data_IF_188190715233
#
_entry.id   IF_188190715233
#
_cell.length_a   1.000
_cell.length_b   1.000
_cell.length_c   1.000
_cell.angle_alpha   90.00
_cell.angle_beta   90.00
_cell.angle_gamma   90.00
#
_symmetry.space_group_name_H-M   'P 1'
#
loop_
_entity.id
_entity.type
_entity.pdbx_description
1 polymer ?
#
# COMPACT_ATOMS: atom_id res chain seq x y z
N UNK A 1 6.59 79.62 -42.84
CA UNK A 1 5.05 79.35 -43.80
C UNK A 1 4.28 79.18 -42.92
N UNK A 2 3.28 80.22 -42.89
CA UNK A 2 2.13 80.33 -43.38
C UNK A 2 1.13 79.05 -42.79
N UNK A 3 0.26 79.92 -41.99
CA UNK A 3 -0.65 80.75 -42.05
C UNK A 3 -1.91 80.20 -42.04
N UNK A 4 -3.20 80.74 -41.63
CA UNK A 4 -4.90 81.09 -41.46
C UNK A 4 -5.26 79.57 -40.54
N UNK A 5 -6.04 79.62 -39.33
CA UNK A 5 -7.27 81.00 -38.97
C UNK A 5 -8.36 81.14 -39.80
N UNK A 6 -9.19 79.85 -39.61
CA UNK A 6 -10.64 80.72 -39.40
C UNK A 6 -11.28 80.16 -38.06
N UNK A 7 -12.15 81.99 -37.67
CA UNK A 7 -13.04 81.81 -36.67
C UNK A 7 -14.93 81.25 -37.26
N UNK A 8 -15.33 81.27 -36.53
CA UNK A 8 -17.19 81.95 -36.59
C UNK A 8 -17.86 80.80 -36.82
N UNK A 9 -18.72 80.69 -36.73
CA UNK A 9 -19.84 81.51 -35.38
C UNK A 9 -20.67 80.07 -35.02
N UNK A 10 -21.15 80.63 -33.81
CA UNK A 10 -21.90 79.93 -32.65
C UNK A 10 -23.99 79.69 -33.60
N UNK A 11 -24.23 78.50 -32.51
CA UNK A 11 -25.75 78.49 -32.75
C UNK A 11 -25.98 77.51 -31.74
N UNK A 12 -25.91 77.41 -30.37
CA UNK A 12 -27.24 77.71 -29.53
C UNK A 12 -28.15 76.60 -30.30
N UNK A 13 -29.28 76.57 -29.33
CA UNK A 13 -30.30 75.75 -29.35
C UNK A 13 -30.59 74.64 -28.49
N UNK A 14 -30.38 74.13 -27.50
CA UNK A 14 -30.77 72.46 -27.13
C UNK A 14 -30.48 72.11 -25.68
N UNK A 15 -31.34 72.70 -24.86
CA UNK A 15 -31.85 72.35 -23.66
C UNK A 15 -32.35 70.66 -23.60
N UNK A 16 -31.90 70.06 -22.99
CA UNK A 16 -32.81 68.40 -22.29
C UNK A 16 -32.47 67.70 -22.34
N UNK A 17 -32.95 66.88 -21.31
CA UNK A 17 -32.23 65.01 -21.34
C UNK A 17 -30.88 64.75 -20.86
N UNK A 18 -30.71 65.18 -19.18
CA UNK A 18 -30.60 63.94 -18.20
C UNK A 18 -30.62 63.09 -18.66
N UNK A 19 -29.73 62.31 -18.99
CA UNK A 19 -29.78 60.69 -18.81
C UNK A 19 -29.09 60.15 -17.39
N UNK A 20 -29.55 59.07 -16.71
CA UNK A 20 -29.07 59.11 -15.26
C UNK A 20 -27.88 58.14 -16.01
N UNK A 21 -26.74 58.34 -15.73
CA UNK A 21 -25.56 56.86 -15.16
C UNK A 21 -26.30 56.04 -14.32
N UNK A 22 -26.59 54.83 -14.84
CA UNK A 22 -26.00 53.39 -13.93
C UNK A 22 -25.36 52.63 -14.87
N UNK A 23 -23.72 52.65 -15.03
CA UNK A 23 -23.07 51.40 -15.70
C UNK A 23 -22.37 50.92 -14.56
N UNK A 24 -21.89 52.00 -14.04
CA UNK A 24 -20.79 50.99 -13.12
C UNK A 24 -21.38 49.77 -11.90
N UNK A 25 -22.85 49.52 -11.95
CA UNK A 25 -23.28 48.66 -10.61
C UNK A 25 -23.59 47.14 -11.59
N UNK A 26 -23.41 46.64 -12.62
CA UNK A 26 -23.42 45.39 -13.21
C UNK A 26 -22.07 44.24 -13.54
N UNK A 27 -20.85 45.10 -12.96
CA UNK A 27 -19.71 44.32 -12.87
C UNK A 27 -19.10 43.65 -11.47
N UNK A 28 -19.76 44.33 -10.47
CA UNK A 28 -19.41 43.84 -9.01
C UNK A 28 -20.23 42.78 -8.97
N UNK A 29 -21.83 41.72 -9.29
CA UNK A 29 -22.10 40.89 -9.02
C UNK A 29 -21.47 39.39 -9.81
N UNK A 30 -21.00 39.25 -10.95
CA UNK A 30 -20.10 38.05 -10.89
C UNK A 30 -19.22 38.15 -10.37
N UNK A 31 -18.64 38.68 -9.73
CA UNK A 31 -17.02 38.24 -8.55
C UNK A 31 -17.46 37.63 -7.72
N UNK A 32 -18.84 38.22 -7.09
CA UNK A 32 -19.38 37.69 -5.71
C UNK A 32 -19.92 35.95 -6.31
N UNK A 33 -20.60 35.81 -7.17
CA UNK A 33 -21.58 34.51 -7.46
C UNK A 33 -20.41 33.22 -7.60
N UNK A 34 -19.32 34.09 -8.48
CA UNK A 34 -18.41 32.21 -8.44
C UNK A 34 -18.01 32.16 -6.95
N UNK A 35 -17.37 32.81 -6.21
CA UNK A 35 -16.59 32.63 -4.69
C UNK A 35 -17.77 31.75 -3.83
N UNK A 36 -19.08 31.55 -3.68
CA UNK A 36 -20.06 30.39 -3.34
C UNK A 36 -20.11 28.98 -4.11
N UNK A 37 -19.88 29.15 -5.64
CA UNK A 37 -19.73 27.58 -6.22
C UNK A 37 -18.61 27.36 -5.96
N UNK A 38 -17.57 28.28 -6.09
CA UNK A 38 -16.02 27.45 -5.66
C UNK A 38 -15.46 26.97 -4.63
N UNK A 39 -16.43 27.78 -3.46
CA UNK A 39 -15.80 26.82 -1.96
C UNK A 39 -17.01 25.56 -2.27
N UNK A 40 -17.85 26.18 -2.08
CA UNK A 40 -18.43 24.04 -2.17
C UNK A 40 -18.18 23.10 -2.50
N UNK A 41 -17.87 23.65 -4.02
CA UNK A 41 -17.45 22.42 -4.77
C UNK A 41 -15.76 22.41 -3.86
N UNK A 42 -14.85 22.76 -3.43
CA UNK A 42 -13.68 23.09 -3.02
C UNK A 42 -14.09 22.11 -1.64
N UNK A 43 -14.96 22.43 -1.13
CA UNK A 43 -15.70 21.19 0.55
C UNK A 43 -16.01 20.27 0.13
N UNK A 44 -16.62 19.75 -1.47
CA UNK A 44 -17.22 18.45 -1.40
C UNK A 44 -15.58 17.52 -2.04
N UNK A 45 -15.25 18.05 -2.47
CA UNK A 45 -13.85 17.77 -3.03
C UNK A 45 -12.77 17.16 -1.68
N UNK A 46 -12.67 17.87 -0.93
CA UNK A 46 -12.44 18.18 0.76
C UNK A 46 -12.78 16.69 1.01
N UNK A 47 -13.96 16.69 1.45
CA UNK A 47 -14.99 15.73 2.13
C UNK A 47 -14.46 14.16 1.24
N UNK A 48 -14.46 14.01 0.13
CA UNK A 48 -14.28 13.23 -0.61
C UNK A 48 -12.96 12.97 -0.84
N UNK A 49 -11.75 13.63 -0.19
CA UNK A 49 -10.61 12.57 -0.30
C UNK A 49 -10.16 12.57 1.72
N UNK A 50 -10.39 12.58 2.03
CA UNK A 50 -10.75 12.71 3.56
C UNK A 50 -11.16 11.17 3.99
N UNK A 51 -12.57 11.00 3.14
CA UNK A 51 -13.48 9.79 3.51
C UNK A 51 -12.57 8.79 2.94
N UNK A 52 -12.01 8.75 1.18
CA UNK A 52 -11.26 7.97 1.18
C UNK A 52 -9.74 7.36 2.01
N UNK A 53 -9.41 8.11 2.16
CA UNK A 53 -8.25 7.98 3.48
C UNK A 53 -8.56 7.30 4.49
N UNK A 54 -9.85 7.82 5.38
CA UNK A 54 -10.16 6.57 6.06
C UNK A 54 -10.62 5.24 6.08
N UNK A 55 -11.63 5.49 4.54
CA UNK A 55 -11.88 3.84 4.11
C UNK A 55 -10.20 3.12 3.96
N UNK A 56 -9.19 3.95 3.41
CA UNK A 56 -7.97 3.05 3.00
C UNK A 56 -7.41 2.93 4.25
N UNK A 57 -7.14 3.78 5.29
CA UNK A 57 -7.08 2.69 6.53
C UNK A 57 -7.73 2.03 7.19
N UNK A 58 -8.87 2.03 7.23
CA UNK A 58 -9.79 0.78 7.78
C UNK A 58 -9.60 -0.25 7.05
N UNK A 59 -9.35 -0.31 5.64
CA UNK A 59 -8.80 -1.51 5.28
C UNK A 59 -7.46 -2.18 5.75
N UNK A 60 -6.19 -1.08 5.72
CA UNK A 60 -5.36 -1.74 6.09
C UNK A 60 -5.22 -1.99 7.09
N UNK A 61 -5.72 -1.51 8.71
CA UNK A 61 -6.21 -1.93 9.41
C UNK A 61 -6.96 -3.44 9.54
N UNK A 62 -7.86 -3.37 8.98
CA UNK A 62 -8.76 -4.88 8.77
C UNK A 62 -8.04 -6.10 8.22
N UNK A 63 -7.06 -5.76 7.29
CA UNK A 63 -5.96 -6.26 6.90
C UNK A 63 -4.58 -6.43 7.67
N UNK A 64 -3.84 -5.82 8.22
CA UNK A 64 -2.75 -6.46 8.73
C UNK A 64 -3.06 -7.04 10.37
N UNK A 65 -4.28 -6.45 10.91
CA UNK A 65 -4.85 -7.45 11.95
C UNK A 65 -5.42 -8.79 11.68
N UNK A 66 -6.39 -9.44 10.37
CA UNK A 66 -6.29 -10.63 9.86
C UNK A 66 -4.39 -11.32 9.79
N UNK A 67 -4.00 -10.82 9.16
CA UNK A 67 -2.72 -11.13 9.14
C UNK A 67 -1.75 -11.54 10.09
N UNK A 68 -1.79 -10.74 11.24
CA UNK A 68 -1.49 -10.70 12.80
C UNK A 68 -2.29 -11.95 13.02
N UNK A 69 -3.20 -12.07 13.51
CA UNK A 69 -3.70 -13.66 13.57
C UNK A 69 -3.23 -14.53 12.88
N UNK A 70 -3.08 -14.72 11.73
CA UNK A 70 -2.62 -15.68 10.64
C UNK A 70 -0.94 -16.09 10.56
N UNK A 71 -0.25 -15.08 11.19
CA UNK A 71 0.99 -15.12 11.87
C UNK A 71 1.38 -16.09 13.05
N UNK A 72 0.69 -15.48 14.36
CA UNK A 72 0.96 -16.03 15.35
C UNK A 72 0.13 -17.84 15.08
N UNK A 73 -1.10 -17.32 14.19
CA UNK A 73 -1.64 -19.29 14.37
C UNK A 73 -0.21 -20.47 13.70
N UNK A 74 0.41 -19.71 12.57
CA UNK A 74 1.27 -20.24 11.76
C UNK A 74 2.54 -20.04 12.36
N UNK A 75 3.17 -19.41 13.02
CA UNK A 75 4.48 -19.32 14.24
C UNK A 75 3.76 -20.99 15.33
N UNK A 76 2.86 -20.99 16.09
CA UNK A 76 2.39 -21.66 16.52
C UNK A 76 1.98 -23.32 15.93
N UNK A 77 1.94 -23.49 14.50
CA UNK A 77 1.89 -24.72 13.56
C UNK A 77 3.33 -25.25 13.57
N UNK A 78 4.24 -24.66 13.78
CA UNK A 78 5.48 -25.06 13.90
C UNK A 78 6.83 -25.72 14.42
N UNK A 79 5.62 -25.12 16.18
CA UNK A 79 6.35 -25.27 17.37
C UNK A 79 5.82 -26.80 17.39
N UNK A 80 4.69 -27.39 17.06
CA UNK A 80 4.08 -28.30 17.93
C UNK A 80 3.85 -29.58 16.81
N UNK A 81 5.46 -30.54 16.95
CA UNK A 81 4.95 -32.38 16.25
C UNK A 81 3.59 -32.53 16.68
N UNK A 82 3.05 -32.54 17.54
CA UNK A 82 1.89 -33.76 18.54
C UNK A 82 0.27 -32.95 18.24
N UNK A 83 0.15 -31.89 18.07
CA UNK A 83 -1.02 -31.23 17.48
C UNK A 83 -1.42 -30.87 16.60
N UNK A 84 -1.23 -31.71 15.95
CA UNK A 84 -1.58 -31.23 14.35
C UNK A 84 -3.17 -31.14 13.77
N UNK A 85 -3.82 -32.03 13.85
CA UNK A 85 -5.65 -31.96 13.72
C UNK A 85 -6.21 -30.65 14.03
N UNK A 86 -5.88 -30.12 15.36
CA UNK A 86 -6.35 -28.57 16.37
C UNK A 86 -5.54 -27.59 15.88
N UNK A 87 -4.32 -27.90 15.18
CA UNK A 87 -3.78 -26.17 14.62
C UNK A 87 -4.43 -26.41 13.34
N UNK A 88 -4.51 -27.49 12.41
CA UNK A 88 -5.32 -27.03 11.03
C UNK A 88 -6.12 -26.68 11.09
N UNK A 89 -7.38 -27.16 11.93
CA UNK A 89 -8.47 -26.45 12.04
C UNK A 89 -8.31 -25.02 12.46
N UNK A 90 -7.71 -24.60 12.96
CA UNK A 90 -7.62 -23.10 13.67
C UNK A 90 -7.22 -22.40 12.61
N UNK A 91 -5.80 -22.94 12.05
CA UNK A 91 -5.02 -22.42 10.51
C UNK A 91 -6.01 -22.05 9.60
N UNK A 92 -7.03 -23.20 9.36
CA UNK A 92 -7.99 -23.02 8.57
C UNK A 92 -9.58 -21.79 8.45
N UNK A 93 -9.96 -21.33 9.96
CA UNK A 93 -10.65 -20.87 10.09
C UNK A 93 -9.74 -19.82 10.22
N UNK A 94 -8.56 -19.36 10.83
CA UNK A 94 -7.84 -18.11 10.30
C UNK A 94 -8.01 -18.07 9.27
N UNK A 95 -7.38 -18.39 7.99
CA UNK A 95 -7.30 -18.23 6.84
C UNK A 95 -8.70 -17.89 5.95
N UNK A 96 -9.98 -18.70 6.68
CA UNK A 96 -10.56 -18.27 6.40
C UNK A 96 -11.40 -17.02 6.49
N UNK A 97 -11.05 -16.45 7.25
CA UNK A 97 -11.35 -15.16 7.69
C UNK A 97 -10.53 -14.28 7.27
N UNK A 98 -9.31 -14.43 7.13
CA UNK A 98 -8.39 -13.42 6.29
C UNK A 98 -9.16 -13.58 4.80
N UNK A 99 -9.62 -14.80 4.19
CA UNK A 99 -9.86 -14.54 2.75
C UNK A 99 -10.96 -13.41 2.50
N UNK A 100 -12.31 -13.93 3.55
CA UNK A 100 -13.28 -12.67 3.80
C UNK A 100 -12.73 -11.19 3.86
N UNK A 101 -11.84 -11.20 5.31
CA UNK A 101 -11.79 -9.83 5.43
C UNK A 101 -10.65 -9.09 3.77
N UNK A 102 -10.16 -9.91 3.27
CA UNK A 102 -9.81 -9.86 1.73
C UNK A 102 -10.67 -9.32 1.09
N UNK A 103 -11.87 -10.14 0.67
CA UNK A 103 -12.85 -9.31 0.08
C UNK A 103 -13.54 -8.85 0.08
N UNK A 104 -13.64 -8.26 1.54
CA UNK A 104 -14.19 -6.75 1.55
C UNK A 104 -13.54 -5.36 1.31
N UNK A 105 -11.89 -5.61 1.71
CA UNK A 105 -11.41 -4.54 1.52
C UNK A 105 -10.28 -4.41 0.68
N UNK A 106 -10.10 -5.35 -0.01
CA UNK A 106 -9.07 -5.47 -0.87
C UNK A 106 -9.72 -4.15 -2.45
N UNK A 107 -10.60 -4.31 -2.44
CA UNK A 107 -10.77 -3.04 -3.48
C UNK A 107 -10.66 -1.63 -3.32
N UNK A 108 -9.47 -0.97 -1.98
CA UNK A 108 -9.43 -0.25 -1.29
C UNK A 108 -7.88 -0.22 -1.44
N UNK A 109 -6.91 -1.29 -2.08
CA UNK A 109 -5.67 -1.17 -2.04
C UNK A 109 -5.23 -0.89 -3.37
N UNK A 110 -4.34 -0.37 -4.03
CA UNK A 110 -3.22 -0.42 -5.08
C UNK A 110 -3.74 -1.64 -5.87
N UNK A 111 -4.09 -1.40 -7.15
CA UNK A 111 -4.48 -2.73 -8.63
C UNK A 111 -3.34 -3.45 -7.88
N UNK A 112 -2.38 -3.13 -8.00
CA UNK A 112 -0.93 -4.00 -8.19
C UNK A 112 -0.69 -5.04 -6.94
N UNK A 113 -1.78 -4.46 -5.51
CA UNK A 113 -1.91 -5.20 -4.48
C UNK A 113 -3.02 -6.30 -4.54
N UNK A 114 -3.41 -6.54 -5.58
CA UNK A 114 -4.39 -7.58 -5.91
C UNK A 114 -3.72 -9.04 -6.00
N UNK A 115 -2.71 -8.95 -6.27
CA UNK A 115 -1.74 -10.66 -6.46
C UNK A 115 -1.44 -11.04 -4.30
N UNK A 116 -1.60 -10.14 -3.57
CA UNK A 116 -1.46 -10.78 -2.75
C UNK A 116 -2.04 -11.63 -2.10
N UNK A 117 -3.29 -12.08 -2.21
CA UNK A 117 -4.52 -13.24 -2.03
C UNK A 117 -3.93 -14.56 -2.53
N UNK A 118 -3.44 -14.57 -3.92
CA UNK A 118 -3.29 -15.56 -4.44
C UNK A 118 -1.36 -15.97 -3.99
N UNK A 119 -0.80 -15.00 -3.73
CA UNK A 119 0.73 -15.33 -2.73
C UNK A 119 0.76 -15.76 -2.00
N UNK A 120 -0.13 -15.32 -1.36
CA UNK A 120 -0.57 -16.21 0.32
C UNK A 120 -1.22 -17.50 0.33
N UNK A 121 -1.81 -17.39 -0.76
CA UNK A 121 -2.76 -18.81 -1.02
C UNK A 121 -1.75 -19.62 -1.24
N UNK A 122 -0.60 -19.15 -2.29
CA UNK A 122 0.64 -19.66 -2.46
C UNK A 122 1.34 -20.35 -2.21
N UNK A 123 2.13 -19.69 -1.06
CA UNK A 123 3.37 -19.71 0.37
C UNK A 123 2.17 -20.76 1.22
N UNK A 124 1.03 -20.70 1.58
CA UNK A 124 0.55 -21.54 2.44
C UNK A 124 -0.02 -22.74 2.11
N UNK A 125 -0.25 -23.00 0.74
CA UNK A 125 -1.45 -24.22 0.35
C UNK A 125 -0.31 -25.34 -0.58
N UNK A 126 1.15 -25.37 -0.59
CA UNK A 126 1.62 -26.26 -1.28
C UNK A 126 2.08 -27.12 -0.25
N UNK A 127 2.54 -26.60 0.88
CA UNK A 127 2.94 -27.36 1.96
C UNK A 127 2.13 -27.75 3.37
N UNK A 128 0.89 -26.85 3.31
CA UNK A 128 0.49 -27.33 4.80
C UNK A 128 -1.07 -28.15 4.58
N UNK A 129 -0.80 -28.71 2.74
CA UNK A 129 -2.20 -29.16 2.22
C UNK A 129 -3.49 -28.14 2.24
N UNK A 130 -3.37 -26.94 2.63
CA UNK A 130 -4.18 -26.11 2.80
C UNK A 130 -4.82 -25.53 0.85
N UNK A 131 -4.09 -25.83 -0.03
CA UNK A 131 -4.61 -25.66 -1.56
C UNK A 131 -6.18 -26.26 -1.78
N UNK A 132 -6.43 -27.26 -0.74
CA UNK A 132 -8.03 -27.98 -0.77
C UNK A 132 -8.76 -27.06 0.31
N UNK A 133 -8.51 -26.09 0.99
CA UNK A 133 -9.15 -25.26 2.53
C UNK A 133 -9.50 -24.13 1.89
N UNK A 134 -9.08 -23.83 1.07
CA UNK A 134 -9.21 -22.70 0.12
C UNK A 134 -9.88 -22.38 -1.15
N UNK A 135 -10.67 -23.42 -1.55
CA UNK A 135 -11.64 -23.66 -2.48
C UNK A 135 -12.57 -24.01 -1.66
N UNK A 136 -13.65 -23.92 -1.13
CA UNK A 136 -14.83 -24.61 -0.65
C UNK A 136 -15.48 -25.22 -1.17
N UNK A 137 -14.62 -26.37 -1.05
CA UNK A 137 -15.49 -28.31 -1.20
C UNK A 137 -16.01 -28.56 0.52
N UNK A 138 -17.07 -28.45 0.54
CA UNK A 138 -17.42 -29.11 1.86
C UNK A 138 -17.26 -30.89 1.87
N UNK A 139 -16.89 -31.45 0.45
CA UNK A 139 -16.31 -32.32 0.80
C UNK A 139 -15.12 -32.59 1.22
N UNK A 140 -15.12 -33.34 2.36
CA UNK A 140 -13.83 -33.40 3.11
C UNK A 140 -12.97 -34.45 2.37
N UNK A 141 -12.37 -34.37 1.67
CA UNK A 141 -11.43 -35.51 0.91
C UNK A 141 -9.94 -34.58 1.34
N UNK A 142 -9.75 -35.74 2.46
CA UNK A 142 -8.48 -35.94 3.03
C UNK A 142 -7.37 -35.99 1.74
N UNK A 143 -6.61 -34.24 1.68
CA UNK A 143 -5.56 -34.65 0.64
C UNK A 143 -4.39 -34.84 1.57
N UNK A 144 -3.93 -36.12 0.98
CA UNK A 144 -2.39 -36.31 2.10
C UNK A 144 -1.56 -35.25 2.31
N UNK A 145 -1.71 -34.67 3.39
CA UNK A 145 -0.63 -33.49 3.60
C UNK A 145 0.45 -34.05 3.14
N UNK A 146 1.41 -33.07 2.09
CA UNK A 146 2.98 -32.93 2.19
C UNK A 146 3.60 -33.37 3.78
N UNK A 147 4.68 -34.18 3.41
CA UNK A 147 5.86 -34.36 4.98
C UNK A 147 5.84 -32.83 5.40
N UNK A 148 5.80 -31.92 6.58
CA UNK A 148 6.05 -30.71 6.98
C UNK A 148 7.57 -30.76 5.91
N UNK A 149 7.46 -29.48 5.66
CA UNK A 149 8.76 -28.57 5.40
C UNK A 149 9.26 -27.95 6.13
N UNK A 150 10.06 -27.61 7.35
CA UNK A 150 10.19 -27.01 8.05
C UNK A 150 11.06 -25.59 7.80
N UNK A 151 11.42 -25.97 6.24
CA UNK A 151 12.03 -24.03 5.75
C UNK A 151 11.23 -23.47 5.14
N UNK A 152 10.22 -24.84 4.21
CA UNK A 152 8.79 -23.79 3.69
C UNK A 152 8.73 -23.00 4.59
N UNK A 153 8.00 -23.70 5.90
CA UNK A 153 6.88 -23.15 7.45
C UNK A 153 7.65 -21.73 7.44
N UNK A 154 8.85 -21.44 7.62
CA UNK A 154 9.78 -20.77 8.33
C UNK A 154 9.44 -19.23 7.22
N UNK A 155 9.50 -19.68 5.86
CA UNK A 155 9.73 -19.15 4.57
C UNK A 155 8.12 -18.13 4.20
N UNK A 156 6.90 -19.12 4.63
CA UNK A 156 5.75 -18.94 5.00
C UNK A 156 5.33 -17.81 5.64
N UNK A 157 5.62 -18.25 7.29
CA UNK A 157 5.71 -17.03 8.07
C UNK A 157 6.35 -15.80 8.02
N UNK A 158 7.71 -15.72 7.11
CA UNK A 158 8.41 -14.50 7.11
C UNK A 158 7.51 -13.67 5.89
N UNK A 159 6.67 -14.12 5.07
CA UNK A 159 6.29 -13.63 3.95
C UNK A 159 5.00 -12.92 4.56
N UNK A 160 4.01 -13.69 5.45
CA UNK A 160 2.72 -12.93 5.77
C UNK A 160 3.66 -11.76 6.79
N UNK A 161 4.66 -12.09 7.36
CA UNK A 161 5.06 -10.75 8.03
C UNK A 161 5.93 -9.74 7.19
N UNK A 162 6.48 -9.94 5.98
CA UNK A 162 6.54 -9.13 4.91
C UNK A 162 5.18 -8.26 4.38
N UNK A 163 3.95 -9.29 3.81
CA UNK A 163 2.84 -8.50 3.69
C UNK A 163 2.26 -7.59 4.87
N UNK A 164 2.44 -8.01 5.64
CA UNK A 164 1.70 -7.42 7.10
C UNK A 164 2.52 -6.05 7.20
N UNK A 165 4.12 -5.84 7.07
CA UNK A 165 4.75 -4.28 7.61
C UNK A 165 4.56 -4.03 6.03
N UNK A 166 4.06 -4.23 5.15
CA UNK A 166 3.84 -3.17 3.91
C UNK A 166 2.49 -2.81 4.01
N UNK A 167 1.88 -3.46 4.49
CA UNK A 167 0.51 -2.97 4.57
C UNK A 167 0.26 -1.83 5.93
N UNK A 168 1.25 -2.02 6.83
CA UNK A 168 1.31 -1.12 8.20
C UNK A 168 1.80 0.12 7.48
N UNK A 169 3.09 0.32 6.33
CA UNK A 169 3.81 1.22 5.73
C UNK A 169 2.64 2.00 5.20
N UNK A 170 1.69 1.42 4.34
CA UNK A 170 0.90 1.64 3.09
C UNK A 170 -0.45 2.45 4.35
N UNK A 171 -0.86 2.09 5.24
CA UNK A 171 -1.60 2.62 6.64
C UNK A 171 -1.26 3.86 6.74
N UNK A 172 0.18 3.95 6.83
CA UNK A 172 0.43 5.54 7.79
C UNK A 172 1.11 6.42 6.18
N UNK A 173 1.51 5.80 5.16
CA UNK A 173 1.80 6.44 4.01
C UNK A 173 1.10 6.28 2.86
N UNK A 174 0.24 6.36 2.39
CA UNK A 174 -0.18 5.95 1.04
C UNK A 174 -0.22 6.58 -0.07
N UNK A 175 0.00 7.98 -0.03
CA UNK A 175 0.36 8.39 -1.06
C UNK A 175 2.12 8.68 -1.10
N UNK A 176 2.79 8.24 -0.40
CA UNK A 176 4.35 8.10 -0.32
C UNK A 176 4.59 6.76 -1.17
N UNK A 177 3.93 5.43 -0.96
CA UNK A 177 3.94 4.15 -1.30
C UNK A 177 3.37 4.12 -2.72
N UNK A 178 2.45 4.78 -3.06
CA UNK A 178 1.73 5.26 -4.65
C UNK A 178 3.22 5.78 -5.39
N UNK A 179 3.55 6.99 -5.13
CA UNK A 179 4.29 8.12 -5.48
C UNK A 179 5.78 6.82 -6.05
N UNK A 180 6.22 6.17 -4.90
CA UNK A 180 7.51 5.28 -5.06
C UNK A 180 6.95 4.15 -6.13
N UNK A 181 5.94 3.77 -6.30
CA UNK A 181 5.49 2.39 -6.89
C UNK A 181 5.94 1.14 -5.88
N UNK A 182 5.51 1.61 -5.09
CA UNK A 182 6.26 0.61 -4.05
C UNK A 182 5.54 -0.73 -3.62
N UNK A 183 5.01 -1.99 -4.90
CA UNK A 183 4.34 -3.00 -4.88
C UNK A 183 4.82 -4.33 -4.27
N UNK A 184 4.24 -4.76 -3.13
CA UNK A 184 4.69 -5.98 -2.69
C UNK A 184 5.02 -7.08 -3.29
N UNK A 185 5.98 -7.78 -3.21
CA UNK A 185 6.41 -8.92 -4.43
C UNK A 185 5.53 -9.89 -4.04
N UNK A 186 5.15 -10.41 -4.81
CA UNK A 186 4.79 -12.09 -5.55
C UNK A 186 5.74 -13.33 -4.70
N UNK A 187 4.83 -13.83 -3.64
CA UNK A 187 5.79 -15.24 -3.22
C UNK A 187 6.76 -15.43 -3.90
N UNK A 188 7.27 -16.47 -5.00
CA UNK A 188 8.70 -16.81 -5.74
C UNK A 188 9.51 -15.64 -5.78
N UNK A 189 9.32 -14.37 -6.27
CA UNK A 189 10.57 -13.36 -6.86
C UNK A 189 10.79 -12.79 -5.04
N UNK A 190 9.91 -12.89 -4.13
CA UNK A 190 9.91 -12.45 -2.87
C UNK A 190 11.36 -13.54 -2.10
N UNK A 191 11.20 -15.10 -2.30
CA UNK A 191 12.09 -15.67 -1.98
C UNK A 191 12.98 -15.79 -2.33
N UNK A 192 13.29 -15.70 -3.57
CA UNK A 192 14.46 -15.37 -4.94
C UNK A 192 15.36 -14.66 -3.89
N UNK A 193 14.40 -13.28 -3.40
CA UNK A 193 15.82 -12.31 -3.31
C UNK A 193 16.19 -12.04 -1.86
N UNK A 194 14.76 -12.52 -1.20
CA UNK A 194 15.38 -13.31 0.05
C UNK A 194 16.01 -14.34 0.09
N UNK A 195 16.94 -15.34 -0.53
CA UNK A 195 17.47 -16.55 -0.59
C UNK A 195 18.67 -16.03 -1.10
N UNK A 196 18.76 -15.00 -2.16
CA UNK A 196 20.27 -13.82 -2.35
C UNK A 196 20.39 -13.40 -1.41
N UNK A 197 19.67 -12.67 -0.38
CA UNK A 197 20.10 -12.20 0.60
C UNK A 197 21.15 -12.57 1.92
N UNK A 198 20.65 -13.88 2.07
CA UNK A 198 20.96 -15.25 2.86
C UNK A 198 22.29 -15.67 2.40
N UNK A 199 21.96 -15.85 1.38
CA UNK A 199 23.29 -15.92 1.00
C UNK A 199 24.35 -15.24 1.16
N UNK A 200 23.89 -14.11 0.57
CA UNK A 200 25.25 -12.68 0.72
C UNK A 200 25.31 -12.62 2.21
N UNK A 201 24.99 -12.86 3.15
CA UNK A 201 25.31 -12.40 4.45
C UNK A 201 25.92 -13.39 4.86
N UNK A 202 25.88 -15.01 4.69
CA UNK A 202 26.58 -15.87 5.02
C UNK A 202 27.72 -15.85 4.75
N UNK A 203 28.34 -15.34 3.18
CA UNK A 203 29.17 -16.09 2.30
C UNK A 203 30.29 -14.61 2.56
N UNK A 204 29.14 -12.95 3.09
CA UNK A 204 29.93 -12.08 4.09
C UNK A 204 31.07 -12.48 4.93
N UNK A 205 29.92 -13.21 5.94
CA UNK A 205 30.87 -13.52 7.02
C UNK A 205 31.56 -13.99 7.36
N UNK A 206 31.25 -15.30 6.44
CA UNK A 206 32.77 -16.20 6.10
C UNK A 206 33.99 -15.15 5.89
N UNK A 207 33.91 -15.07 4.48
CA UNK A 207 34.98 -13.85 4.28
C UNK A 207 35.67 -13.14 5.18
N UNK A 208 34.68 -12.15 6.31
CA UNK A 208 35.49 -11.72 7.31
C UNK A 208 35.93 -12.35 8.78
N UNK A 209 35.49 -13.72 8.70
CA UNK A 209 36.15 -14.63 9.69
C UNK A 209 38.05 -15.04 9.52
N UNK A 210 37.75 -15.12 7.55
CA UNK A 210 39.00 -15.47 7.02
C UNK A 210 39.89 -14.55 7.14
N UNK A 211 39.56 -13.66 6.54
CA UNK A 211 40.57 -12.31 7.15
C UNK A 211 40.46 -12.03 8.24
N UNK A 212 39.79 -12.21 9.61
CA UNK A 212 40.61 -12.00 10.97
C UNK A 212 41.44 -12.92 11.30
N UNK A 213 40.99 -14.96 11.23
CA UNK A 213 41.64 -15.67 11.68
C UNK A 213 43.16 -15.12 10.79
N UNK A 214 43.30 -15.18 9.52
CA UNK A 214 44.50 -14.73 8.91
C UNK A 214 45.48 -14.02 9.76
N UNK A 215 44.91 -12.63 10.09
CA UNK A 215 45.54 -11.08 10.29
C UNK A 215 45.89 -11.96 12.22
N UNK A 216 45.41 -12.72 12.41
CA UNK A 216 45.52 -13.41 14.20
C UNK A 216 46.70 -14.09 14.04
N UNK A 217 47.10 -15.33 13.37
CA UNK A 217 48.29 -16.13 13.15
C UNK A 217 49.32 -15.90 12.11
N UNK A 218 49.51 -14.40 11.78
CA UNK A 218 50.67 -13.85 10.48
C UNK A 218 51.23 -13.33 12.01
N UNK A 219 50.94 -12.98 12.86
CA UNK A 219 52.19 -12.37 13.81
C UNK A 219 53.01 -13.37 15.33
N UNK A 220 53.23 -14.53 15.04
CA UNK A 220 53.85 -15.00 15.87
C UNK A 220 55.27 -15.67 15.47
N UNK A 221 55.62 -15.46 13.87
CA UNK A 221 57.05 -15.96 13.28
C UNK A 221 57.80 -14.48 12.99
N UNK A 222 58.69 -14.36 13.84
CA UNK A 222 59.53 -13.22 13.92
C UNK A 222 60.52 -13.25 15.28
N UNK A 223 60.78 -13.88 16.05
CA UNK A 223 61.95 -13.45 17.08
C UNK A 223 63.28 -14.47 16.70
N UNK A 224 64.43 -14.42 16.30
CA UNK A 224 65.77 -14.36 16.18
C UNK A 224 66.13 -15.92 17.03
#
# INVERSE_FOLDING_TARGET
>A
MTVGADRHTASDIGEDESLPEPISTAVALIVAGGGVYGTHQFTRARGSNDDQRLLKREAATALGEALTRLAQDLERAGDADAAVPLHQRRLSETLTTWGQTWDRHSRRLPDEAQHIRRSLRFALGTRFGLAGISDVNETGVDYPLEEHDVIWHQHAVEYVAYIRDWLAEWHDHPAAMERANKVPLKFDPWLHVKARRDYDVRHGLISRLDLFLHRFTGTQEQRP
#
